data_IF_429782781994
#
_entry.id   IF_429782781994
#
_cell.length_a   1.000
_cell.length_b   1.000
_cell.length_c   1.000
_cell.angle_alpha   90.00
_cell.angle_beta   90.00
_cell.angle_gamma   90.00
#
_symmetry.space_group_name_H-M   'P 1'
#
loop_
_entity.id
_entity.type
_entity.pdbx_description
1 polymer ?
#
# COMPACT_ATOMS: atom_id res chain seq x y z
N UNK A 1 -47.67 11.36 34.69
CA UNK A 1 -46.38 11.85 33.98
C UNK A 1 -44.95 11.00 33.71
N UNK A 2 -44.16 10.91 34.83
CA UNK A 2 -43.02 10.32 35.09
C UNK A 2 -42.66 8.68 34.43
N UNK A 3 -43.64 7.99 34.48
CA UNK A 3 -43.89 6.60 33.33
C UNK A 3 -43.85 7.04 31.84
N UNK A 4 -43.95 8.00 31.65
CA UNK A 4 -43.89 8.08 30.03
C UNK A 4 -42.91 8.76 29.92
N UNK A 5 -41.97 9.70 30.66
CA UNK A 5 -41.04 10.48 30.29
C UNK A 5 -40.08 9.16 30.23
N UNK A 6 -39.98 7.96 31.58
CA UNK A 6 -39.22 7.30 31.55
C UNK A 6 -39.12 6.16 30.66
N UNK A 7 -40.27 6.17 30.09
CA UNK A 7 -40.43 4.85 28.93
C UNK A 7 -39.73 5.73 27.68
N UNK A 8 -39.87 6.89 27.18
CA UNK A 8 -39.35 7.86 26.02
C UNK A 8 -38.09 7.54 25.96
N UNK A 9 -37.11 7.68 27.62
CA UNK A 9 -35.84 8.02 27.56
C UNK A 9 -35.58 6.44 27.39
N UNK A 10 -35.59 5.77 27.89
CA UNK A 10 -35.14 4.06 27.54
C UNK A 10 -35.64 3.54 25.97
N UNK A 11 -36.37 4.21 25.22
CA UNK A 11 -36.63 3.69 24.09
C UNK A 11 -35.72 5.08 23.09
N UNK A 12 -35.35 6.07 23.24
CA UNK A 12 -34.03 7.16 22.90
C UNK A 12 -32.73 6.20 22.92
N UNK A 13 -32.78 6.19 24.60
CA UNK A 13 -31.38 5.58 24.62
C UNK A 13 -31.12 4.01 23.63
N UNK A 14 -32.33 2.92 23.99
CA UNK A 14 -31.70 1.76 23.25
C UNK A 14 -31.48 2.43 21.13
N UNK A 15 -32.45 3.14 21.19
CA UNK A 15 -32.09 3.89 19.58
C UNK A 15 -30.74 4.42 19.26
N UNK A 16 -30.46 5.04 20.19
CA UNK A 16 -28.99 5.57 19.99
C UNK A 16 -27.49 4.65 20.20
N UNK A 17 -27.85 3.42 21.24
CA UNK A 17 -27.24 2.49 21.16
C UNK A 17 -26.96 1.78 19.81
N UNK A 18 -27.93 1.57 19.30
CA UNK A 18 -28.24 0.29 18.24
C UNK A 18 -27.76 1.80 16.56
N UNK A 19 -28.01 2.78 17.07
CA UNK A 19 -27.27 3.75 15.55
C UNK A 19 -26.00 3.27 16.28
N UNK A 20 -25.13 3.69 16.96
CA UNK A 20 -24.02 4.12 17.76
C UNK A 20 -22.94 2.53 17.55
N UNK A 21 -23.78 1.07 17.71
CA UNK A 21 -23.26 -0.46 17.09
C UNK A 21 -22.93 -0.05 15.40
N UNK A 22 -23.85 0.29 14.89
CA UNK A 22 -24.01 -0.18 13.28
C UNK A 22 -22.82 0.94 13.17
N UNK A 23 -22.43 2.19 13.14
CA UNK A 23 -21.40 3.24 13.26
C UNK A 23 -20.50 2.60 13.43
N UNK A 24 -20.36 2.02 14.79
CA UNK A 24 -19.25 0.85 14.56
C UNK A 24 -18.92 0.07 13.94
N UNK A 25 -19.39 -0.79 13.52
CA UNK A 25 -19.16 -1.77 12.87
C UNK A 25 -18.98 -1.51 11.38
N UNK A 26 -19.66 -0.38 10.61
CA UNK A 26 -19.41 0.16 9.73
C UNK A 26 -17.82 1.22 9.63
N UNK A 27 -17.41 1.54 10.64
CA UNK A 27 -15.98 2.12 10.92
C UNK A 27 -15.05 0.93 11.09
N UNK A 28 -15.19 -0.26 11.84
CA UNK A 28 -14.60 -1.26 11.84
C UNK A 28 -14.46 -1.87 10.32
N UNK A 29 -15.32 -2.27 9.59
CA UNK A 29 -15.38 -2.20 8.47
C UNK A 29 -14.39 -1.76 7.25
N UNK A 30 -14.71 -0.42 7.39
CA UNK A 30 -13.96 0.58 6.28
C UNK A 30 -12.27 0.63 7.17
N UNK A 31 -11.94 -0.02 8.18
CA UNK A 31 -10.52 0.01 8.51
C UNK A 31 -10.19 -1.53 8.11
N UNK A 32 -10.51 -2.33 8.12
CA UNK A 32 -10.03 -3.80 7.51
C UNK A 32 -9.91 -3.65 6.25
N UNK A 33 -10.94 -2.67 5.27
CA UNK A 33 -10.83 -2.81 3.83
C UNK A 33 -9.56 -1.99 3.90
N UNK A 34 -9.54 -0.81 4.57
CA UNK A 34 -8.37 0.22 4.30
C UNK A 34 -6.97 -0.76 4.63
N UNK A 35 -6.56 -1.10 5.87
CA UNK A 35 -5.65 -2.05 5.79
C UNK A 35 -4.94 -3.16 4.65
N UNK A 36 -6.18 -4.11 4.79
CA UNK A 36 -6.18 -5.20 3.23
C UNK A 36 -5.82 -3.93 2.57
N UNK A 37 -6.32 -2.79 1.58
CA UNK A 37 -5.64 -2.27 0.51
C UNK A 37 -4.41 -1.92 0.44
N UNK A 38 -4.31 -1.31 1.55
CA UNK A 38 -2.50 -1.09 2.35
C UNK A 38 -1.82 -1.85 1.65
N UNK A 39 -2.11 -3.01 2.53
CA UNK A 39 -0.81 -4.07 2.56
C UNK A 39 -0.77 -4.63 1.34
N UNK A 40 -2.07 -4.99 0.01
CA UNK A 40 -1.75 -5.06 -1.09
C UNK A 40 -1.06 -4.03 -1.71
N UNK A 41 -0.85 -3.26 -1.63
CA UNK A 41 -0.12 -1.61 -2.26
C UNK A 41 1.39 -2.29 -2.04
N UNK A 42 1.28 -2.39 -0.53
CA UNK A 42 2.96 -2.35 -0.31
C UNK A 42 3.51 -3.87 -0.96
N UNK A 43 2.80 -5.00 -0.86
CA UNK A 43 2.81 -6.03 -1.56
C UNK A 43 3.03 -5.95 -2.81
N UNK A 44 2.07 -5.35 -3.56
CA UNK A 44 2.76 -4.95 -5.20
C UNK A 44 3.87 -3.91 -5.29
N UNK A 45 4.01 -3.07 -4.74
CA UNK A 45 5.31 -2.38 -5.05
C UNK A 45 5.95 -3.05 -4.66
N UNK A 46 6.66 -3.59 -3.71
CA UNK A 46 7.98 -4.47 -3.56
C UNK A 46 8.07 -5.39 -4.27
N UNK A 47 6.49 -6.49 -4.68
CA UNK A 47 7.17 -7.06 -6.74
C UNK A 47 7.69 -6.57 -7.05
N UNK A 48 7.05 -5.11 -7.67
CA UNK A 48 7.23 -4.56 -8.73
C UNK A 48 8.68 -3.94 -8.80
N UNK A 49 9.02 -3.51 -7.39
CA UNK A 49 10.18 -3.43 -8.11
C UNK A 49 11.15 -4.18 -7.96
N UNK A 50 11.43 -5.55 -7.15
CA UNK A 50 12.01 -6.75 -7.63
C UNK A 50 11.66 -7.55 -8.85
N UNK A 51 11.12 -6.99 -9.42
CA UNK A 51 10.77 -7.62 -10.85
C UNK A 51 11.44 -6.41 -11.95
N UNK A 52 11.57 -5.13 -11.61
CA UNK A 52 12.08 -4.42 -12.23
C UNK A 52 13.54 -4.89 -11.99
N UNK A 53 14.23 -4.98 -11.07
CA UNK A 53 15.56 -4.92 -10.28
C UNK A 53 16.23 -6.17 -11.33
N UNK A 54 15.04 -7.16 -11.01
CA UNK A 54 15.63 -8.77 -11.73
C UNK A 54 16.16 -8.79 -13.64
N UNK A 55 14.99 -7.86 -13.94
CA UNK A 55 14.49 -7.27 -15.13
C UNK A 55 15.88 -6.43 -15.83
N UNK A 56 16.06 -5.91 -15.07
CA UNK A 56 17.66 -5.21 -14.92
C UNK A 56 18.70 -5.62 -15.30
N UNK A 57 19.40 -6.86 -14.29
CA UNK A 57 20.17 -7.93 -14.25
C UNK A 57 20.11 -8.32 -15.28
N UNK A 58 19.58 -9.28 -15.56
CA UNK A 58 19.19 -10.13 -16.95
C UNK A 58 19.57 -9.35 -17.93
N UNK A 59 18.95 -7.84 -18.35
CA UNK A 59 19.55 -7.28 -19.27
C UNK A 59 20.63 -6.80 -19.55
N UNK A 60 21.55 -6.57 -18.17
CA UNK A 60 23.09 -6.48 -18.07
C UNK A 60 23.69 -7.57 -18.42
N UNK A 61 23.65 -8.46 -18.26
CA UNK A 61 23.95 -10.13 -18.32
C UNK A 61 24.01 -10.79 -19.72
N UNK A 62 22.83 -10.11 -20.44
CA UNK A 62 22.24 -10.73 -21.64
C UNK A 62 22.94 -9.49 -22.87
N UNK A 63 23.94 -8.63 -22.39
CA UNK A 63 24.50 -7.59 -22.69
C UNK A 63 26.36 -7.39 -22.75
N UNK A 64 26.82 -8.14 -21.50
CA UNK A 64 27.87 -8.12 -21.07
C UNK A 64 27.83 -6.75 -20.15
N UNK A 65 26.67 -6.10 -19.75
CA UNK A 65 26.92 -4.98 -19.12
C UNK A 65 27.06 -4.36 -17.75
N UNK A 66 26.86 -3.21 -17.13
CA UNK A 66 26.51 -3.39 -15.98
C UNK A 66 25.84 -2.59 -15.24
N UNK A 67 24.60 -2.72 -14.27
CA UNK A 67 23.07 -2.35 -14.22
C UNK A 67 24.32 -0.56 -13.41
N UNK A 68 23.09 0.06 -13.80
CA UNK A 68 23.08 1.56 -13.68
C UNK A 68 22.22 2.33 -13.55
N UNK A 69 22.56 3.78 -12.64
CA UNK A 69 21.03 4.39 -12.35
C UNK A 69 21.47 5.87 -13.11
N UNK A 70 20.84 6.29 -13.75
CA UNK A 70 20.76 8.18 -13.96
C UNK A 70 21.19 8.86 -12.89
N UNK A 71 21.55 10.18 -12.65
CA UNK A 71 20.91 11.08 -12.08
C UNK A 71 19.59 11.53 -11.40
N UNK A 72 18.83 11.26 -12.54
CA UNK A 72 17.17 11.85 -12.60
C UNK A 72 16.62 9.92 -11.99
N UNK A 73 17.35 9.19 -11.30
CA UNK A 73 17.15 8.14 -11.16
C UNK A 73 16.32 6.84 -12.03
N UNK A 74 16.61 6.85 -13.11
CA UNK A 74 16.35 5.71 -13.85
C UNK A 74 17.62 4.85 -14.43
N UNK A 75 17.03 3.26 -14.22
CA UNK A 75 17.73 2.69 -14.32
C UNK A 75 18.34 2.02 -15.73
N UNK A 76 19.76 1.89 -16.60
CA UNK A 76 20.16 1.64 -17.34
C UNK A 76 21.55 0.60 -17.32
N UNK A 77 21.55 0.19 -18.65
CA UNK A 77 22.06 -0.92 -18.49
C UNK A 77 23.37 -0.14 -19.36
N UNK A 78 24.93 -0.09 -18.55
CA UNK A 78 26.11 0.41 -18.79
C UNK A 78 26.72 -0.73 -19.79
N UNK A 79 26.95 -1.04 -20.93
CA UNK A 79 27.84 -1.47 -21.63
C UNK A 79 29.03 -1.97 -21.34
N UNK A 80 29.77 -2.82 -21.26
CA UNK A 80 31.19 -3.23 -20.93
C UNK A 80 32.36 -2.15 -21.78
N UNK A 81 32.80 -1.66 -21.75
CA UNK A 81 33.66 -0.59 -22.47
C UNK A 81 34.57 -1.68 -22.98
N UNK A 82 34.88 -1.73 -24.34
CA UNK A 82 35.99 -1.99 -25.27
C UNK A 82 37.20 -1.05 -24.78
N UNK A 83 37.75 -1.08 -23.63
CA UNK A 83 39.12 -0.02 -23.36
C UNK A 83 38.74 0.72 -22.28
N UNK A 84 39.56 1.09 -20.99
CA UNK A 84 40.45 2.24 -20.40
C UNK A 84 39.00 3.16 -19.40
N UNK A 85 39.56 3.00 -18.27
CA UNK A 85 39.04 4.15 -17.33
C UNK A 85 40.41 4.51 -17.28
N UNK A 86 40.60 5.59 -17.78
CA UNK A 86 41.78 6.41 -17.06
C UNK A 86 42.34 6.60 -15.63
N UNK A 87 43.67 6.28 -15.32
CA UNK A 87 44.69 6.81 -14.01
C UNK A 87 45.14 7.58 -14.74
#
# INVERSE_FOLDING_TARGET
MQRRLAKWEIAHLRQHSAELAERLEEAEKRAVEAEERANAAESACDFWHDQAVDAHNAAADATGGTPGITMDGRLVVVPAASGGLHS
#
